data_IF_229977413874
#
_entry.id   IF_229977413874
#
_cell.length_a   1.000
_cell.length_b   1.000
_cell.length_c   1.000
_cell.angle_alpha   90.00
_cell.angle_beta   90.00
_cell.angle_gamma   90.00
#
_symmetry.space_group_name_H-M   'P 1'
#
loop_
_entity.id
_entity.type
_entity.pdbx_description
1 polymer ?
#
# COMPACT_ATOMS: atom_id res chain seq x y z
N UNK A 1 -15.67 -19.26 -0.51
CA UNK A 1 -16.91 -19.08 -0.98
C UNK A 1 -16.93 -17.24 -0.76
N UNK A 2 -17.08 -16.77 -1.48
CA UNK A 2 -16.82 -14.68 -1.12
C UNK A 2 -17.86 -14.69 -0.16
N UNK A 3 -17.34 -13.15 0.41
CA UNK A 3 -18.94 -12.29 1.44
C UNK A 3 -19.94 -12.77 0.35
N UNK A 4 -21.43 -12.61 0.87
CA UNK A 4 -22.22 -11.77 0.12
C UNK A 4 -21.90 -10.47 0.59
N UNK A 5 -21.77 -9.41 -0.18
CA UNK A 5 -21.57 -7.66 -0.41
C UNK A 5 -22.69 -7.33 0.00
N UNK A 6 -24.05 -7.61 0.95
CA UNK A 6 -24.67 -7.51 1.26
C UNK A 6 -24.79 -6.38 2.34
N UNK A 7 -24.90 -5.20 1.87
CA UNK A 7 -25.32 -3.81 2.80
C UNK A 7 -23.57 -2.90 2.91
N UNK A 8 -22.77 -3.17 1.67
CA UNK A 8 -22.19 -1.77 1.37
C UNK A 8 -23.16 -0.81 0.78
N UNK A 9 -23.24 0.10 2.17
CA UNK A 9 -24.39 1.93 2.01
C UNK A 9 -23.01 2.76 1.60
N UNK A 10 -21.90 2.20 1.09
CA UNK A 10 -20.64 3.23 1.44
C UNK A 10 -19.26 2.08 0.41
N UNK A 11 -19.11 3.07 -0.81
CA UNK A 11 -17.65 2.25 -1.48
C UNK A 11 -16.67 2.53 -0.45
N UNK A 12 -15.76 1.50 0.01
CA UNK A 12 -14.18 2.07 0.47
C UNK A 12 -13.56 3.02 -0.73
N UNK A 13 -13.62 4.10 0.32
CA UNK A 13 -12.50 4.64 -0.22
C UNK A 13 -10.86 4.38 0.89
N UNK A 14 -10.09 4.22 0.14
CA UNK A 14 -8.50 3.85 0.63
C UNK A 14 -7.36 4.49 0.86
N UNK A 15 -8.15 5.62 1.34
CA UNK A 15 -6.86 7.29 1.60
C UNK A 15 -6.66 6.33 3.45
N UNK A 16 -7.15 6.22 4.07
CA UNK A 16 -6.97 6.05 5.42
C UNK A 16 -6.04 4.71 5.54
N UNK A 17 -5.80 3.84 4.43
CA UNK A 17 -5.00 2.19 4.75
C UNK A 17 -3.40 2.67 3.74
N UNK A 18 -3.72 3.88 2.95
CA UNK A 18 -2.44 4.15 1.98
C UNK A 18 -1.85 5.34 3.55
N UNK A 19 -2.66 6.40 3.89
CA UNK A 19 -2.01 6.88 5.09
C UNK A 19 -1.32 5.91 6.08
N UNK A 20 -2.09 4.81 6.10
CA UNK A 20 -1.39 3.93 7.36
C UNK A 20 0.06 3.28 7.11
N UNK A 21 -0.01 3.08 5.94
CA UNK A 21 1.11 2.22 4.84
C UNK A 21 3.06 3.12 5.27
N UNK A 22 2.13 5.00 5.45
CA UNK A 22 3.09 5.87 5.75
C UNK A 22 3.23 5.43 7.21
N UNK A 23 2.39 5.60 7.84
CA UNK A 23 2.62 5.71 9.72
C UNK A 23 3.78 4.28 10.00
N UNK A 24 3.06 3.35 9.47
CA UNK A 24 3.87 2.26 9.33
C UNK A 24 5.53 2.72 9.33
N UNK A 25 5.38 3.04 8.43
CA UNK A 25 6.94 3.17 7.54
C UNK A 25 7.89 4.12 8.78
N UNK A 26 6.88 5.17 9.14
CA UNK A 26 7.36 5.91 10.32
C UNK A 26 7.40 5.30 11.72
N UNK A 27 7.08 4.37 11.71
CA UNK A 27 7.30 4.00 12.96
C UNK A 27 8.50 2.20 12.84
N UNK A 28 8.82 2.22 11.68
CA UNK A 28 9.97 1.15 11.97
C UNK A 28 11.07 1.52 11.39
N UNK A 29 11.14 3.14 11.10
CA UNK A 29 11.77 3.90 10.55
C UNK A 29 12.80 4.31 12.06
N UNK A 30 11.76 4.58 13.05
CA UNK A 30 12.76 4.69 14.39
C UNK A 30 13.42 3.06 14.98
N UNK A 31 13.14 2.34 14.04
CA UNK A 31 13.44 0.91 14.97
C UNK A 31 14.62 0.10 13.88
N UNK A 32 16.09 0.81 14.40
CA UNK A 32 17.15 0.73 13.96
C UNK A 32 17.44 -1.16 13.39
N UNK A 33 17.00 -2.12 14.21
CA UNK A 33 17.12 -2.80 14.43
C UNK A 33 16.36 -3.93 13.58
N UNK A 34 15.07 -3.58 12.55
CA UNK A 34 14.10 -4.10 11.95
C UNK A 34 15.15 -3.67 10.31
N UNK A 35 15.49 -5.30 9.90
CA UNK A 35 16.39 -5.16 8.87
C UNK A 35 15.42 -4.53 7.76
N UNK A 36 15.84 -4.13 6.48
CA UNK A 36 15.12 -3.80 4.99
C UNK A 36 14.11 -5.27 4.88
N UNK A 37 14.53 -5.96 4.79
CA UNK A 37 13.18 -7.16 4.29
C UNK A 37 12.35 -7.50 5.37
N UNK A 38 12.50 -6.86 6.59
CA UNK A 38 11.43 -7.56 7.45
C UNK A 38 10.72 -6.32 7.57
N UNK A 39 10.72 -4.53 7.10
CA UNK A 39 10.20 -3.52 6.98
C UNK A 39 9.32 -3.72 5.70
N UNK A 40 10.11 -4.59 4.49
CA UNK A 40 9.17 -4.61 3.01
C UNK A 40 7.94 -5.98 3.41
N UNK A 41 8.10 -7.10 4.27
CA UNK A 41 7.17 -8.09 4.82
C UNK A 41 6.22 -7.70 5.61
N UNK A 42 6.16 -6.45 7.01
CA UNK A 42 5.75 -5.68 7.16
C UNK A 42 4.73 -5.15 6.60
N UNK A 43 5.13 -4.35 5.38
CA UNK A 43 4.24 -3.76 4.47
C UNK A 43 3.27 -4.46 3.81
N UNK A 44 3.91 -5.43 3.26
CA UNK A 44 2.94 -6.58 2.36
C UNK A 44 1.69 -6.85 3.30
N UNK A 45 2.17 -7.70 4.48
CA UNK A 45 1.38 -7.99 5.84
C UNK A 45 0.08 -7.07 6.12
N UNK A 46 0.52 -5.67 5.89
CA UNK A 46 -0.58 -4.32 6.30
C UNK A 46 -1.31 -4.34 5.56
N UNK A 47 -0.89 -4.47 3.81
CA UNK A 47 -1.56 -4.55 2.70
C UNK A 47 -2.51 -5.55 2.68
N UNK A 48 -2.20 -6.36 2.85
CA UNK A 48 -3.01 -8.29 2.74
C UNK A 48 -4.47 -8.23 3.60
N UNK A 49 -3.53 -7.39 4.90
CA UNK A 49 -4.77 -6.98 6.32
C UNK A 49 -5.72 -6.59 5.58
N UNK A 50 -5.63 -5.00 4.79
CA UNK A 50 -6.40 -4.09 4.24
C UNK A 50 -7.27 -5.17 3.29
N UNK A 51 -6.92 -5.62 2.49
CA UNK A 51 -7.56 -6.73 1.32
C UNK A 51 -8.39 -7.63 2.81
N UNK A 52 -8.28 -8.23 3.65
CA UNK A 52 -8.98 -9.13 4.25
C UNK A 52 -9.81 -8.65 4.93
N UNK A 53 -9.79 -7.08 5.47
CA UNK A 53 -10.85 -6.31 6.37
C UNK A 53 -11.70 -6.03 5.21
N UNK A 54 -11.45 -5.41 4.12
CA UNK A 54 -12.19 -5.02 2.89
C UNK A 54 -12.96 -6.06 2.37
N UNK A 55 -12.43 -6.63 1.61
CA UNK A 55 -12.97 -8.00 0.89
C UNK A 55 -13.39 -9.23 1.26
N UNK A 56 -13.18 -9.47 2.95
CA UNK A 56 -13.30 -10.53 3.12
C UNK A 56 -14.19 -10.57 4.65
N UNK A 57 -14.10 -9.63 5.00
CA UNK A 57 -14.49 -9.27 6.51
C UNK A 57 -15.74 -7.73 6.22
N UNK A 58 -15.99 -7.26 5.30
CA UNK A 58 -17.01 -6.22 4.54
C UNK A 58 -16.42 -5.25 6.21
N UNK A 59 -15.13 -4.49 6.87
CA UNK A 59 -14.74 -3.68 7.40
C UNK A 59 -15.24 -2.30 6.63
N UNK A 60 -15.44 -1.49 6.96
CA UNK A 60 -14.98 0.21 6.70
C UNK A 60 -14.04 0.54 6.92
N UNK A 61 -13.36 0.61 6.00
CA UNK A 61 -11.66 1.29 6.33
C UNK A 61 -11.75 2.29 5.80
N UNK A 62 -12.35 3.13 5.24
CA UNK A 62 -12.72 4.34 4.88
C UNK A 62 -12.80 5.23 6.13
N UNK A 63 -13.06 4.88 6.94
CA UNK A 63 -13.01 5.14 8.97
C UNK A 63 -11.72 4.99 9.31
N UNK A 64 -10.80 5.87 10.21
CA UNK A 64 -9.99 6.14 10.86
C UNK A 64 -9.78 4.61 11.60
N UNK A 65 -11.27 4.36 12.34
CA UNK A 65 -10.97 3.51 13.36
C UNK A 65 -10.95 1.82 12.76
N UNK A 66 -11.79 1.71 10.94
CA UNK A 66 -11.99 0.32 10.87
C UNK A 66 -10.30 0.25 9.73
N UNK A 67 -10.33 1.19 9.76
CA UNK A 67 -8.50 1.16 8.68
C UNK A 67 -7.53 0.58 9.79
N UNK A 68 -7.37 1.48 11.05
CA UNK A 68 -6.73 1.68 12.22
C UNK A 68 -6.55 0.04 12.48
N UNK A 69 -7.71 -0.73 12.66
CA UNK A 69 -7.64 -2.45 13.16
C UNK A 69 -6.57 -3.15 12.77
N UNK A 70 -6.21 -2.74 11.38
CA UNK A 70 -4.99 -3.24 10.56
C UNK A 70 -3.88 -3.61 11.74
N UNK A 71 -3.35 -2.74 12.04
CA UNK A 71 -2.15 -2.21 12.60
C UNK A 71 -2.18 -3.41 14.13
N UNK A 72 -3.55 -2.74 14.71
CA UNK A 72 -4.03 -3.30 16.31
C UNK A 72 -3.95 -4.85 15.90
N UNK A 73 -4.63 -5.58 15.17
CA UNK A 73 -4.27 -6.77 14.93
C UNK A 73 -2.73 -7.53 14.21
N UNK A 74 -2.13 -7.16 13.41
CA UNK A 74 -0.90 -7.54 13.37
C UNK A 74 0.20 -7.08 14.24
N UNK A 75 -0.07 -6.70 15.37
CA UNK A 75 0.56 -6.14 16.46
C UNK A 75 1.85 -5.35 16.25
N UNK A 76 1.31 -4.27 14.96
CA UNK A 76 2.65 -3.15 15.03
C UNK A 76 2.13 -2.05 15.44
N UNK A 77 1.20 -1.47 16.13
CA UNK A 77 0.72 -0.45 16.53
C UNK A 77 -0.47 -0.82 17.54
N UNK A 78 -0.56 0.07 18.62
CA UNK A 78 -2.08 0.28 18.90
C UNK A 78 -3.03 0.50 17.94
N UNK A 79 -4.21 0.05 18.31
CA UNK A 79 -5.34 0.57 17.33
C UNK A 79 -6.22 2.02 17.49
N UNK A 80 -5.91 2.06 18.67
CA UNK A 80 -6.06 3.58 18.97
C UNK A 80 -5.30 4.76 18.59
N UNK A 81 -3.81 4.44 18.71
CA UNK A 81 -2.81 5.49 18.04
C UNK A 81 -3.01 5.67 16.90
N UNK A 82 -2.95 4.54 16.19
CA UNK A 82 -3.42 4.92 14.68
C UNK A 82 -4.58 5.58 14.51
N UNK A 83 -5.56 5.15 14.98
CA UNK A 83 -7.08 5.96 14.37
C UNK A 83 -6.32 7.34 14.62
N UNK A 84 -6.26 7.50 15.84
CA UNK A 84 -5.56 9.26 16.74
C UNK A 84 -4.95 9.82 15.67
N UNK A 85 -3.77 9.06 15.27
CA UNK A 85 -2.95 10.02 13.81
C UNK A 85 -3.78 10.01 12.92
N UNK A 86 -4.80 8.80 12.35
CA UNK A 86 -5.42 9.80 10.99
C UNK A 86 -6.19 10.16 11.43
N UNK A 87 -6.99 10.67 12.71
CA UNK A 87 -7.75 11.92 12.82
C UNK A 87 -6.71 13.00 13.08
N UNK A 88 -5.90 13.48 13.15
CA UNK A 88 -4.99 14.31 13.23
C UNK A 88 -4.45 14.64 11.76
N UNK A 89 -4.72 14.39 10.81
CA UNK A 89 -4.57 14.50 9.98
C UNK A 89 -2.98 13.95 9.18
N UNK A 90 -2.75 13.24 9.52
CA UNK A 90 -1.28 12.97 9.84
C UNK A 90 -1.17 12.30 8.16
N UNK A 91 -0.08 12.16 7.72
CA UNK A 91 0.19 11.25 6.36
C UNK A 91 -0.71 11.94 5.08
N UNK A 92 -1.55 12.43 5.35
CA UNK A 92 -2.39 12.80 3.96
C UNK A 92 -2.13 13.39 2.69
N UNK A 93 -0.91 14.53 3.51
CA UNK A 93 -0.06 15.35 1.75
C UNK A 93 0.44 14.50 1.35
N UNK A 94 1.44 13.75 1.93
CA UNK A 94 2.32 12.58 1.31
C UNK A 94 1.56 11.91 0.92
N UNK A 95 0.28 11.36 0.83
CA UNK A 95 -0.50 10.51 -0.09
C UNK A 95 -0.83 11.29 -1.19
N UNK A 96 -1.21 12.29 -0.72
CA UNK A 96 -1.45 13.32 -2.17
C UNK A 96 -0.55 13.32 -2.87
N UNK A 97 0.63 13.81 -2.57
CA UNK A 97 1.58 14.23 -3.38
C UNK A 97 2.28 12.85 -3.88
N UNK A 98 1.91 11.78 -3.51
CA UNK A 98 2.59 10.42 -3.89
C UNK A 98 1.65 10.43 -4.97
N UNK A 99 0.56 10.37 -5.18
CA UNK A 99 -0.84 10.15 -6.47
C UNK A 99 -0.34 10.90 -7.23
N UNK A 100 0.18 12.75 -6.78
CA UNK A 100 -0.48 13.82 -8.07
C UNK A 100 1.03 13.27 -9.07
N UNK A 101 2.35 12.52 -8.14
CA UNK A 101 3.62 12.49 -8.82
C UNK A 101 3.29 11.56 -9.52
N UNK A 102 2.53 10.17 -9.41
CA UNK A 102 2.41 8.91 -10.22
C UNK A 102 1.62 9.48 -10.73
N UNK A 103 0.78 10.27 -10.92
CA UNK A 103 -0.38 11.02 -12.46
C UNK A 103 -0.10 11.46 -13.25
N UNK A 104 0.94 12.84 -12.87
CA UNK A 104 1.63 13.81 -13.59
C UNK A 104 2.96 13.84 -14.21
N UNK A 105 3.87 12.88 -13.26
CA UNK A 105 5.34 12.89 -13.92
C UNK A 105 5.65 11.50 -14.38
N UNK A 106 4.67 10.53 -13.88
CA UNK A 106 5.00 8.99 -14.22
C UNK A 106 4.12 8.54 -15.46
N UNK A 107 2.90 9.94 -15.41
CA UNK A 107 1.75 8.97 -16.37
C UNK A 107 0.94 7.66 -16.11
N UNK A 108 1.06 7.55 -14.86
CA UNK A 108 0.71 5.90 -14.35
C UNK A 108 -1.31 6.53 -14.18
N UNK A 109 -2.41 6.20 -14.71
CA UNK A 109 -3.48 6.73 -14.65
C UNK A 109 -4.40 5.20 -14.25
N UNK A 110 -3.63 3.99 -13.80
CA UNK A 110 -4.04 2.76 -13.73
C UNK A 110 -3.14 1.98 -12.42
N UNK A 111 -4.05 1.08 -11.40
CA UNK A 111 -3.46 0.22 -10.25
C UNK A 111 -3.83 -1.03 -10.94
N UNK A 112 -3.19 -2.25 -11.11
CA UNK A 112 -1.67 -2.24 -10.58
C UNK A 112 -0.79 -1.47 -11.29
N UNK A 113 0.21 -0.76 -11.20
CA UNK A 113 1.00 -0.48 -12.29
C UNK A 113 2.87 -0.64 -12.05
N UNK A 114 3.64 -1.24 -12.05
CA UNK A 114 5.08 -1.75 -11.72
C UNK A 114 6.06 -0.93 -12.59
N UNK A 115 6.84 -0.06 -11.78
CA UNK A 115 7.63 0.31 -12.90
C UNK A 115 9.43 -0.65 -12.77
N UNK A 116 9.65 -1.31 -13.47
CA UNK A 116 10.93 -2.04 -13.16
C UNK A 116 11.63 -1.42 -13.78
N UNK A 117 13.19 -1.26 -13.20
CA UNK A 117 14.65 -0.55 -13.51
C UNK A 117 15.82 -1.17 -13.11
N UNK A 118 16.61 -1.13 -13.17
CA UNK A 118 18.33 -1.68 -12.69
C UNK A 118 18.87 -0.21 -11.75
N UNK A 119 19.08 -0.65 -10.74
CA UNK A 119 19.80 -0.02 -9.75
C UNK A 119 20.60 1.19 -10.18
N UNK A 120 21.24 1.25 -11.32
CA UNK A 120 22.47 2.24 -11.82
C UNK A 120 21.81 2.70 -12.27
N UNK A 121 20.80 2.51 -13.05
CA UNK A 121 19.47 3.45 -14.36
C UNK A 121 20.65 3.62 -15.26
N UNK A 122 21.29 2.88 -16.04
CA UNK A 122 21.66 2.74 -17.37
C UNK A 122 20.68 2.75 -18.46
N UNK A 123 19.74 1.88 -18.02
CA UNK A 123 18.13 0.94 -19.04
C UNK A 123 17.55 2.41 -18.67
N UNK A 124 16.23 2.65 -19.82
CA UNK A 124 15.61 2.88 -19.71
C UNK A 124 14.49 2.29 -18.78
N UNK A 125 13.74 2.48 -17.83
CA UNK A 125 12.48 1.89 -17.10
C UNK A 125 11.93 1.24 -17.99
N UNK A 126 11.24 0.29 -17.40
CA UNK A 126 10.10 -0.54 -18.07
C UNK A 126 8.71 -0.73 -17.44
N UNK A 127 7.72 -0.08 -18.00
CA UNK A 127 6.07 0.20 -17.33
C UNK A 127 5.42 -1.08 -17.25
N UNK A 128 4.70 -1.68 -16.51
CA UNK A 128 4.14 -2.74 -16.58
C UNK A 128 2.48 -2.15 -16.35
N UNK A 129 1.33 -2.01 -17.36
CA UNK A 129 0.52 -1.66 -16.60
C UNK A 129 -0.66 -2.62 -16.19
N UNK A 130 -1.60 -2.74 -15.46
CA UNK A 130 -2.36 -4.31 -14.99
C UNK A 130 -1.88 -5.37 -14.18
N UNK A 131 -2.95 -5.83 -14.33
CA UNK A 131 -3.02 -7.40 -13.67
C UNK A 131 -2.12 -8.39 -14.52
N UNK A 132 -0.44 -8.19 -14.65
CA UNK A 132 0.29 -9.21 -15.82
C UNK A 132 0.93 -10.11 -15.58
N UNK A 133 0.82 -11.28 -15.98
CA UNK A 133 1.62 -12.38 -16.07
C UNK A 133 2.89 -12.62 -15.68
N UNK A 134 2.94 -13.38 -14.82
CA UNK A 134 4.74 -13.71 -13.80
C UNK A 134 5.72 -13.47 -15.47
N UNK A 135 5.43 -14.24 -16.33
CA UNK A 135 6.22 -14.06 -17.84
C UNK A 135 6.54 -13.17 -18.09
N UNK A 136 5.40 -11.79 -18.02
CA UNK A 136 6.05 -10.41 -18.30
C UNK A 136 7.00 -9.63 -17.43
N UNK A 137 6.88 -10.31 -16.48
CA UNK A 137 7.90 -9.44 -15.34
C UNK A 137 9.37 -10.37 -15.74
N UNK A 138 9.10 -11.89 -15.85
CA UNK A 138 10.86 -12.11 -16.24
C UNK A 138 11.18 -11.41 -17.72
N UNK A 139 10.38 -11.11 -18.82
CA UNK A 139 10.93 -10.81 -19.88
C UNK A 139 11.24 -9.17 -19.21
N UNK A 140 10.42 -8.61 -18.80
CA UNK A 140 11.14 -6.82 -18.59
C UNK A 140 12.06 -7.16 -17.18
N UNK A 141 12.88 -8.19 -16.72
CA UNK A 141 13.62 -8.39 -16.13
C UNK A 141 14.73 -8.40 -17.13
N UNK A 142 14.59 -9.35 -17.83
CA UNK A 142 15.50 -9.96 -18.92
C UNK A 142 16.07 -8.34 -19.75
N UNK A 143 15.20 -7.55 -19.75
CA UNK A 143 15.16 -6.74 -21.10
C UNK A 143 16.05 -5.32 -20.40
N UNK A 144 15.84 -4.86 -18.77
CA UNK A 144 16.52 -4.01 -17.99
C UNK A 144 17.79 -4.89 -17.29
N UNK A 145 17.93 -6.32 -17.15
CA UNK A 145 19.62 -6.65 -16.73
C UNK A 145 20.84 -6.52 -17.89
N UNK A 146 20.51 -6.76 -18.70
CA UNK A 146 21.33 -6.83 -20.12
C UNK A 146 21.33 -8.32 -20.59
#
# INVERSE_FOLDING_TARGET
MGLPFAKWDWWPNTLNAHRLCNYLAELDSKRSELAEQERLDRGLQLIQKFYELTYERGVNISTPEGAAQALGELGFAAAEDAAKWLKEGCGLDQVLADDAHAKREMDIDGVPFFVISEEEGKTRPLGLSGAQPSSAFSKAFKKVAG
#
